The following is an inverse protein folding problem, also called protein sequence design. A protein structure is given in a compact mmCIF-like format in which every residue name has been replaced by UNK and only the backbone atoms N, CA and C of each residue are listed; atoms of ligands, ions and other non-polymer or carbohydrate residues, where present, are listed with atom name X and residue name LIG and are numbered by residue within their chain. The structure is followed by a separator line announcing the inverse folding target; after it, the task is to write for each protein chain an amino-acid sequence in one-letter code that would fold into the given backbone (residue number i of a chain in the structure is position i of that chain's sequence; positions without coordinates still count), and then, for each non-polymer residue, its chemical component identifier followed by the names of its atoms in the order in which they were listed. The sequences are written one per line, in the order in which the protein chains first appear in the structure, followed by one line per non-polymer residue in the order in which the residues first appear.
data_IF_035303239643
#
_entry.id   IF_035303239643
#
_cell.length_a   1.000
_cell.length_b   1.000
_cell.length_c   1.000
_cell.angle_alpha   90.00
_cell.angle_beta   90.00
_cell.angle_gamma   90.00
#
_symmetry.space_group_name_H-M   'P 1'
#
loop_
_entity.id
_entity.type
_entity.pdbx_description
1 polymer ?
#
# COMPACT_ATOMS: atom_id res chain seq x y z
N UNK A 1 19.48 11.98 -14.47
CA UNK A 1 18.45 12.49 -13.64
C UNK A 1 19.07 12.58 -11.90
N UNK A 2 19.19 14.14 -11.77
CA UNK A 2 19.77 14.66 -10.49
C UNK A 2 18.67 13.91 -9.30
N UNK A 3 18.94 13.58 -8.09
CA UNK A 3 18.75 13.43 -6.90
C UNK A 3 17.89 14.62 -6.88
N UNK A 4 18.80 15.82 -6.58
CA UNK A 4 18.13 17.06 -6.33
C UNK A 4 17.16 17.57 -6.75
N UNK A 5 17.04 17.51 -8.41
CA UNK A 5 16.25 17.73 -8.99
C UNK A 5 14.71 16.84 -8.95
N UNK A 6 15.02 15.67 -8.13
CA UNK A 6 13.60 14.85 -8.49
C UNK A 6 12.83 15.36 -6.92
N UNK A 7 13.20 15.52 -6.19
CA UNK A 7 12.95 15.85 -4.31
C UNK A 7 13.14 17.09 -4.51
N UNK A 8 13.34 18.20 -5.66
CA UNK A 8 13.15 19.81 -5.37
C UNK A 8 11.69 19.75 -5.83
N UNK A 9 11.00 20.71 -5.38
CA UNK A 9 9.72 21.25 -5.54
C UNK A 9 8.46 20.41 -5.77
N UNK A 10 8.35 19.03 -5.10
CA UNK A 10 7.73 18.04 -4.83
C UNK A 10 7.61 17.20 -6.21
N UNK A 11 8.61 17.80 -7.15
CA UNK A 11 8.47 16.79 -8.69
C UNK A 11 8.25 14.96 -8.44
N UNK A 12 8.61 14.37 -7.53
CA UNK A 12 8.83 13.43 -7.72
C UNK A 12 7.32 12.68 -7.11
N UNK A 13 6.04 13.28 -6.24
CA UNK A 13 5.00 13.43 -6.03
C UNK A 13 4.09 13.21 -7.27
N UNK A 14 4.63 14.71 -8.15
CA UNK A 14 3.49 14.87 -9.26
C UNK A 14 4.12 13.88 -10.37
N UNK A 15 5.15 13.39 -10.27
CA UNK A 15 5.85 12.32 -11.35
C UNK A 15 5.27 10.66 -10.73
N UNK A 16 5.02 11.02 -9.60
CA UNK A 16 4.52 9.64 -9.10
C UNK A 16 3.22 9.72 -7.81
N UNK A 17 2.38 10.11 -8.60
CA UNK A 17 0.72 10.28 -7.46
C UNK A 17 1.05 8.93 -6.95
N UNK A 18 0.74 8.07 -7.46
CA UNK A 18 0.79 6.33 -6.52
C UNK A 18 1.32 6.35 -5.30
N UNK A 19 2.13 7.50 -5.24
CA UNK A 19 2.91 7.34 -3.69
C UNK A 19 2.43 8.39 -2.84
N UNK A 20 1.80 8.61 -2.95
CA UNK A 20 0.56 9.53 -1.85
C UNK A 20 -0.22 8.72 -1.54
N UNK A 21 -0.06 8.26 0.15
CA UNK A 21 -0.34 8.12 0.89
C UNK A 21 -1.86 8.85 1.74
N UNK A 22 -2.43 9.78 1.20
CA UNK A 22 -3.41 10.66 1.87
C UNK A 22 -3.68 11.90 0.91
N UNK A 23 -4.83 12.26 1.39
CA UNK A 23 -4.99 13.97 0.95
C UNK A 23 -4.87 15.00 1.84
N UNK A 24 -3.98 16.09 1.44
CA UNK A 24 -4.48 17.30 2.23
C UNK A 24 -5.89 18.15 2.21
N UNK A 25 -6.01 17.95 3.70
CA UNK A 25 -7.78 19.09 3.34
C UNK A 25 -6.95 20.24 4.98
N UNK A 26 -8.03 20.94 4.63
CA UNK A 26 -8.11 22.61 5.70
C UNK A 26 -8.86 22.44 6.97
N UNK A 27 -8.60 22.22 7.67
CA UNK A 27 -9.18 21.91 8.97
C UNK A 27 -9.57 23.42 9.88
N UNK A 28 -10.59 23.16 10.51
CA UNK A 28 -11.29 24.12 11.18
C UNK A 28 -10.73 24.48 12.58
N UNK A 29 -9.45 23.45 12.65
CA UNK A 29 -8.34 23.70 14.09
C UNK A 29 -7.80 24.64 14.45
N UNK A 30 -7.78 25.32 14.86
CA UNK A 30 -6.83 26.49 15.46
C UNK A 30 -5.44 26.27 15.27
N UNK A 31 -5.15 24.76 15.69
CA UNK A 31 -3.97 24.58 16.18
C UNK A 31 -3.15 23.37 15.12
N UNK A 32 -4.65 22.69 14.21
CA UNK A 32 -3.99 22.02 13.16
C UNK A 32 -4.87 22.63 11.69
N UNK A 33 -4.27 23.68 11.28
CA UNK A 33 -4.84 24.31 9.73
C UNK A 33 -4.67 23.01 8.97
N UNK A 34 -3.92 22.30 8.67
CA UNK A 34 -3.64 21.65 7.55
C UNK A 34 -3.45 20.09 8.23
N UNK A 35 -4.16 18.96 7.73
CA UNK A 35 -4.20 17.74 8.30
C UNK A 35 -4.15 17.37 6.63
N UNK A 36 -3.48 15.81 7.26
CA UNK A 36 -3.26 15.08 6.10
C UNK A 36 -4.64 13.68 6.49
N UNK A 37 -5.97 13.63 5.56
CA UNK A 37 -6.99 12.43 5.50
C UNK A 37 -6.11 10.93 4.78
N UNK A 38 -5.96 9.76 5.07
CA UNK A 38 -5.39 8.54 4.68
C UNK A 38 -6.01 7.25 5.14
N UNK A 39 -5.69 6.43 4.34
CA UNK A 39 -6.66 5.30 5.09
C UNK A 39 -5.13 4.18 5.15
N UNK A 40 -5.79 3.24 6.27
CA UNK A 40 -4.74 2.26 5.94
C UNK A 40 -4.41 1.46 4.75
N UNK A 41 -5.30 1.34 4.15
CA UNK A 41 -5.19 0.81 2.39
C UNK A 41 -4.50 1.65 2.14
N UNK A 42 -4.11 2.74 1.98
CA UNK A 42 -3.63 4.15 1.33
C UNK A 42 -2.05 3.93 1.69
N UNK A 43 -1.46 3.19 2.80
CA UNK A 43 -0.67 3.13 3.42
C UNK A 43 -0.02 2.03 3.09
N UNK A 44 -0.63 0.72 3.19
CA UNK A 44 -0.20 -0.74 2.71
C UNK A 44 -0.41 -0.84 0.94
N UNK A 45 -1.03 0.56 0.16
CA UNK A 45 -0.66 0.30 -1.37
C UNK A 45 0.74 1.01 -1.45
N UNK A 46 0.96 2.28 -1.04
CA UNK A 46 2.35 3.28 -1.19
C UNK A 46 3.20 2.50 -0.96
N UNK A 47 3.47 1.78 0.43
CA UNK A 47 4.68 0.84 1.11
C UNK A 47 4.79 -0.41 0.41
N UNK A 48 4.04 -1.13 -0.38
CA UNK A 48 3.95 -2.26 -1.23
C UNK A 48 3.73 -3.31 0.04
N UNK A 49 3.35 -3.15 1.31
CA UNK A 49 2.84 -4.23 2.07
C UNK A 49 1.63 -5.24 1.89
N UNK A 50 0.83 -4.33 0.45
CA UNK A 50 -0.31 -5.54 0.39
C UNK A 50 0.58 -6.67 -0.46
N UNK A 51 0.86 -7.62 0.44
CA UNK A 51 1.85 -8.79 -0.15
C UNK A 51 0.05 -10.00 -1.01
N UNK A 52 -0.09 -9.13 -1.74
CA UNK A 52 -1.00 -10.24 -2.65
C UNK A 52 -0.59 -11.38 -3.26
N UNK A 53 0.88 -10.94 -3.34
CA UNK A 53 1.57 -12.42 -3.80
C UNK A 53 1.67 -13.62 -2.65
N UNK A 54 2.23 -13.27 -1.30
CA UNK A 54 2.22 -14.14 -0.43
C UNK A 54 0.46 -14.57 -0.03
N UNK A 55 -0.74 -14.03 0.01
CA UNK A 55 -1.87 -14.07 -0.15
C UNK A 55 -2.35 -15.10 -0.93
N UNK A 56 -1.98 -15.19 -2.11
CA UNK A 56 -2.33 -15.78 -3.31
C UNK A 56 -1.20 -17.35 -2.92
N UNK A 57 -0.12 -17.16 -2.26
CA UNK A 57 0.73 -18.31 -2.68
C UNK A 57 0.16 -19.52 -1.01
N UNK A 58 0.00 -18.38 -0.29
CA UNK A 58 -0.84 -19.23 1.36
C UNK A 58 -2.62 -19.83 0.79
N UNK A 59 -3.09 -19.45 0.02
CA UNK A 59 -4.52 -20.25 -0.47
C UNK A 59 -3.80 -21.00 -1.40
N UNK A 60 -3.33 -21.25 -2.44
CA UNK A 60 -2.76 -22.40 -3.16
C UNK A 60 -2.32 -23.27 -2.43
N UNK A 61 -1.13 -23.06 -1.24
CA UNK A 61 -0.83 -24.16 -0.59
C UNK A 61 -1.82 -24.48 0.37
N UNK A 62 -2.99 -23.85 1.39
CA UNK A 62 -3.99 -24.46 1.74
C UNK A 62 -4.30 -25.24 0.39
N UNK A 63 -5.02 -25.12 -0.58
CA UNK A 63 -5.92 -25.65 -1.69
C UNK A 63 -4.84 -27.18 -1.83
N UNK A 64 -3.46 -27.29 -2.25
CA UNK A 64 -2.96 -28.44 -2.00
C UNK A 64 -2.34 -28.87 -1.00
N UNK A 65 -2.88 -28.87 0.13
CA UNK A 65 -2.79 -29.40 1.12
C UNK A 65 -3.88 -30.02 1.84
N UNK A 66 -4.90 -29.60 1.31
CA UNK A 66 -6.68 -30.38 1.20
C UNK A 66 -6.87 -31.36 0.56
N UNK A 67 -6.22 -31.26 -0.50
CA UNK A 67 -6.32 -32.20 -1.82
C UNK A 67 -5.65 -33.55 -1.96
N UNK A 68 -4.50 -33.20 -1.11
CA UNK A 68 -3.06 -34.29 -0.34
C UNK A 68 -3.91 -34.94 0.72
N UNK A 69 -4.90 -34.42 1.53
CA UNK A 69 -5.31 -35.42 2.21
C UNK A 69 -6.41 -35.68 2.26
N UNK A 70 -7.70 -35.26 1.72
CA UNK A 70 -8.24 -36.24 0.38
C UNK A 70 -7.69 -37.72 0.26
N UNK A 71 -6.82 -37.22 -0.78
CA UNK A 71 -6.11 -38.84 -1.37
C UNK A 71 -5.60 -39.71 -0.34
N UNK A 72 -4.75 -38.92 0.72
CA UNK A 72 -4.38 -40.03 1.84
C UNK A 72 -5.24 -40.78 2.40
N UNK A 73 -6.81 -39.98 2.45
CA UNK A 73 -7.74 -40.86 3.47
C UNK A 73 -8.81 -41.94 2.74
N UNK A 74 -8.21 -41.40 1.37
CA UNK A 74 -8.91 -43.30 0.45
C UNK A 74 -7.51 -44.15 0.37
#
# INVERSE_FOLDING_TARGET
MDFVEITSNNRFFELHPEKIAGVEYESSSIFFPKMIKGTKEDVLRVTGMINDKSKRIAIAKAKAKAIKMRIKLL
#
